data_IF_886147212441
#
_entry.id   IF_886147212441
#
_cell.length_a   1.000
_cell.length_b   1.000
_cell.length_c   1.000
_cell.angle_alpha   90.00
_cell.angle_beta   90.00
_cell.angle_gamma   90.00
#
_symmetry.space_group_name_H-M   'P 1'
#
loop_
_entity.id
_entity.type
_entity.pdbx_description
1 polymer ?
#
# COMPACT_ATOMS: atom_id res chain seq x y z
N UNK A 1 -10.72 0.50 -7.70
CA UNK A 1 -11.23 0.15 -6.19
C UNK A 1 -12.66 0.76 -6.05
N UNK A 2 -13.55 -0.83 -5.24
CA UNK A 2 -14.62 -0.85 -5.46
C UNK A 2 -14.96 -1.64 -3.90
N UNK A 3 -15.99 -1.14 -3.18
CA UNK A 3 -16.51 -1.76 -1.71
C UNK A 3 -17.55 -2.57 -2.12
N UNK A 4 -17.30 -3.63 -1.58
CA UNK A 4 -18.47 -4.63 -1.88
C UNK A 4 -19.49 -5.15 -0.14
N UNK A 5 -20.57 -5.65 -0.27
CA UNK A 5 -21.62 -5.90 0.71
C UNK A 5 -21.48 -7.71 0.12
N UNK A 6 -21.48 -8.54 0.76
CA UNK A 6 -21.82 -9.98 0.11
C UNK A 6 -22.17 -10.74 1.54
N UNK A 7 -23.63 -11.35 1.89
CA UNK A 7 -23.65 -11.59 3.39
C UNK A 7 -23.69 -10.46 4.33
N UNK A 8 -22.82 -11.01 5.59
CA UNK A 8 -22.47 -10.51 6.24
C UNK A 8 -20.99 -10.03 6.03
N UNK A 9 -20.20 -9.89 5.03
CA UNK A 9 -19.07 -9.71 4.98
C UNK A 9 -19.05 -8.66 4.11
N UNK A 10 -18.52 -7.34 4.67
CA UNK A 10 -17.96 -6.29 4.23
C UNK A 10 -16.38 -5.62 3.75
N UNK A 11 -16.70 -6.10 2.26
CA UNK A 11 -14.94 -5.61 1.96
C UNK A 11 -14.65 -5.00 0.85
N UNK A 12 -12.91 -4.52 1.08
CA UNK A 12 -13.27 -3.20 -0.27
C UNK A 12 -12.06 -3.78 -0.71
N UNK A 13 -12.16 -3.50 -1.85
CA UNK A 13 -11.85 -4.57 -3.45
C UNK A 13 -10.73 -3.49 -3.48
N UNK A 14 -9.34 -3.44 -4.12
CA UNK A 14 -8.28 -2.45 -4.44
C UNK A 14 -7.51 -3.57 -5.66
N UNK A 15 -7.44 -2.67 -6.77
CA UNK A 15 -6.79 -2.90 -7.72
C UNK A 15 -5.81 -2.16 -7.26
N UNK A 16 -4.37 -2.89 -7.49
CA UNK A 16 -2.89 -2.39 -7.55
C UNK A 16 -2.48 -2.55 -8.29
N UNK A 17 -1.36 -1.84 -8.65
CA UNK A 17 0.16 -2.12 -9.55
C UNK A 17 1.00 -3.10 -8.59
N UNK A 18 1.37 -4.34 -8.99
CA UNK A 18 2.09 -5.26 -8.55
C UNK A 18 3.45 -4.61 -8.15
N UNK A 19 4.32 -3.92 -7.25
CA UNK A 19 5.21 -3.50 -7.22
C UNK A 19 6.95 -4.80 -7.15
N UNK A 20 6.64 -5.49 -8.62
CA UNK A 20 7.98 -6.19 -8.97
C UNK A 20 8.26 -5.63 -9.68
N UNK A 21 9.88 -4.88 -10.01
CA UNK A 21 10.61 -5.07 -10.94
C UNK A 21 10.37 -6.15 -11.68
N UNK A 22 9.60 -6.10 -13.21
CA UNK A 22 9.22 -6.99 -13.98
C UNK A 22 10.18 -8.54 -13.96
N UNK A 23 10.51 -9.09 -13.03
CA UNK A 23 11.11 -10.77 -13.55
C UNK A 23 11.10 -10.45 -14.75
N UNK A 24 12.00 -10.89 -15.87
CA UNK A 24 12.13 -10.85 -17.10
C UNK A 24 11.47 -12.40 -17.03
N UNK A 25 10.39 -12.56 -17.21
CA UNK A 25 9.66 -14.37 -17.60
C UNK A 25 10.50 -15.12 -18.30
N UNK A 26 11.30 -14.36 -19.37
CA UNK A 26 12.05 -14.66 -20.32
C UNK A 26 12.99 -13.69 -20.86
N UNK A 27 14.53 -14.14 -20.59
CA UNK A 27 15.85 -13.21 -20.92
C UNK A 27 15.72 -12.34 -22.08
N UNK A 28 15.29 -11.71 -21.98
CA UNK A 28 15.16 -10.55 -23.22
C UNK A 28 14.11 -10.05 -23.93
N UNK A 29 13.42 -10.27 -22.69
CA UNK A 29 11.50 -9.48 -23.15
C UNK A 29 11.03 -8.32 -22.59
N UNK A 30 11.17 -6.89 -23.64
CA UNK A 30 11.14 -6.11 -22.76
C UNK A 30 9.56 -5.68 -22.36
N UNK A 31 8.33 -6.80 -22.61
CA UNK A 31 6.94 -6.65 -21.98
C UNK A 31 6.87 -6.51 -20.39
N UNK A 32 6.81 -5.39 -19.81
CA UNK A 32 5.90 -5.27 -18.39
C UNK A 32 4.66 -5.65 -18.70
N UNK A 33 4.49 -7.08 -18.39
CA UNK A 33 3.03 -7.36 -17.64
C UNK A 33 2.86 -6.55 -17.10
N UNK A 34 1.88 -6.07 -16.39
CA UNK A 34 0.94 -5.38 -15.54
C UNK A 34 -0.23 -6.10 -14.91
N UNK A 35 0.22 -6.89 -14.07
CA UNK A 35 -0.35 -7.71 -13.50
C UNK A 35 -1.48 -7.11 -12.50
N UNK A 36 -3.09 -6.88 -13.14
CA UNK A 36 -3.56 -6.09 -12.10
C UNK A 36 -4.17 -6.93 -11.16
N UNK A 37 -3.38 -6.98 -9.60
CA UNK A 37 -3.85 -7.83 -8.26
C UNK A 37 -5.11 -7.25 -7.74
N UNK A 38 -6.12 -8.44 -7.75
CA UNK A 38 -7.45 -7.27 -6.47
C UNK A 38 -7.49 -8.02 -5.08
N UNK A 39 -7.11 -6.59 -4.62
CA UNK A 39 -6.78 -6.69 -2.86
C UNK A 39 -8.56 -6.55 -2.27
N UNK A 40 -8.09 -7.90 -1.15
CA UNK A 40 -9.61 -8.22 -0.71
C UNK A 40 -9.24 -7.17 1.06
N UNK A 41 -9.55 -6.08 1.58
CA UNK A 41 -9.34 -5.86 2.56
C UNK A 41 -10.76 -5.68 3.39
N UNK A 42 -10.51 -6.71 4.57
CA UNK A 42 -11.83 -6.67 5.40
C UNK A 42 -11.75 -5.01 6.49
N UNK A 43 -13.21 -5.40 6.84
CA UNK A 43 -13.64 -3.57 7.91
C UNK A 43 -12.51 -3.46 8.62
N UNK A 44 -11.71 -4.45 9.19
CA UNK A 44 -11.04 -4.43 10.70
C UNK A 44 -9.44 -3.45 10.14
N UNK A 45 -9.28 -4.34 9.08
CA UNK A 45 -7.77 -3.58 8.21
C UNK A 45 -8.34 -2.51 7.52
N UNK A 46 -9.16 -2.35 7.22
CA UNK A 46 -9.30 -1.01 6.93
C UNK A 46 -9.64 0.39 7.79
N UNK A 47 -10.42 -0.45 8.77
CA UNK A 47 -10.06 0.72 9.89
C UNK A 47 -8.51 1.09 10.77
N UNK A 48 -8.01 0.11 10.80
CA UNK A 48 -6.47 -0.12 11.26
C UNK A 48 -5.17 0.54 10.56
N UNK A 49 -5.36 0.61 9.14
CA UNK A 49 -5.01 1.87 8.20
C UNK A 49 -5.38 2.65 8.12
N UNK A 50 -6.55 3.14 8.21
CA UNK A 50 -7.23 4.56 8.45
C UNK A 50 -6.66 5.51 9.70
N UNK A 51 -6.83 4.86 11.12
CA UNK A 51 -6.68 5.43 12.01
C UNK A 51 -4.60 5.61 12.18
N UNK A 52 -3.93 4.62 11.47
CA UNK A 52 -2.54 4.82 11.64
C UNK A 52 -1.65 5.10 10.56
N UNK A 53 -2.34 5.61 9.76
CA UNK A 53 -1.24 5.64 8.08
C UNK A 53 -0.37 7.02 8.86
N UNK A 54 -1.29 7.92 9.22
CA UNK A 54 -1.02 9.46 9.30
C UNK A 54 0.23 9.43 10.29
N UNK A 55 0.13 8.56 11.49
CA UNK A 55 1.74 8.50 12.50
C UNK A 55 2.87 8.28 11.36
N UNK A 56 2.83 6.90 10.64
CA UNK A 56 4.00 6.28 10.26
C UNK A 56 4.20 7.67 9.44
N UNK A 57 2.84 8.16 8.50
CA UNK A 57 3.63 8.87 7.22
C UNK A 57 4.22 10.10 7.92
N UNK A 58 4.39 10.38 8.53
CA UNK A 58 4.31 12.12 9.44
C UNK A 58 6.11 11.37 9.91
N UNK A 59 6.38 10.61 10.38
CA UNK A 59 7.66 9.79 10.71
C UNK A 59 8.81 9.47 9.81
N UNK A 60 7.94 8.98 8.85
CA UNK A 60 9.02 9.13 7.14
C UNK A 60 8.94 10.50 6.64
N UNK A 61 7.81 11.33 6.53
CA UNK A 61 8.37 12.70 5.88
C UNK A 61 9.57 13.45 7.01
N UNK A 62 9.51 13.16 8.23
CA UNK A 62 10.39 13.74 9.22
C UNK A 62 11.94 12.94 9.07
N UNK A 63 12.24 11.80 8.77
CA UNK A 63 13.49 11.43 8.12
C UNK A 63 14.14 12.06 7.38
N UNK A 64 15.59 11.90 7.48
CA UNK A 64 16.79 12.38 6.90
C UNK A 64 17.92 11.71 6.51
N UNK A 65 17.28 10.53 5.32
CA UNK A 65 18.47 9.35 5.53
C UNK A 65 19.95 9.58 4.86
N UNK A 66 20.29 8.89 4.81
CA UNK A 66 22.23 9.76 4.61
C UNK A 66 22.19 9.40 2.90
N UNK A 67 23.12 9.32 2.44
CA UNK A 67 23.18 8.87 0.44
C UNK A 67 23.04 7.39 0.74
N UNK A 68 22.50 6.71 0.27
CA UNK A 68 22.31 5.38 -0.47
C UNK A 68 21.41 4.72 0.93
N UNK A 69 21.07 5.66 1.37
CA UNK A 69 19.89 5.06 2.42
C UNK A 69 18.27 5.09 2.39
N UNK A 70 17.86 3.54 2.78
CA UNK A 70 16.67 3.69 2.23
C UNK A 70 16.28 3.42 4.19
N UNK A 71 14.84 4.26 4.01
CA UNK A 71 14.42 4.41 5.48
C UNK A 71 12.83 3.97 5.86
N UNK A 72 12.35 2.98 6.31
CA UNK A 72 11.12 2.04 5.99
C UNK A 72 10.60 2.84 7.33
N UNK A 73 9.20 3.21 7.45
CA UNK A 73 8.76 3.12 8.66
C UNK A 73 6.96 2.37 8.23
N UNK A 74 7.14 1.04 8.87
CA UNK A 74 6.16 -0.42 9.15
C UNK A 74 5.17 0.03 9.98
N UNK A 75 3.45 -0.19 9.46
CA UNK A 75 2.98 -0.46 10.56
C UNK A 75 1.95 -2.00 10.36
N UNK A 76 2.14 -2.66 11.34
CA UNK A 76 1.59 -4.07 10.60
C UNK A 76 -0.31 -3.91 11.17
N UNK A 77 -0.90 -4.30 10.28
CA UNK A 77 -2.19 -4.32 10.04
C UNK A 77 -2.62 -5.24 10.36
N UNK A 78 -2.46 -6.36 9.95
CA UNK A 78 -2.94 -8.02 10.38
C UNK A 78 -1.56 -8.90 10.29
N UNK A 79 -1.69 -10.33 10.37
CA UNK A 79 -0.72 -11.32 10.33
C UNK A 79 0.05 -11.23 9.11
N UNK A 80 -0.59 -11.23 7.67
CA UNK A 80 -0.35 -11.09 6.91
C UNK A 80 -0.08 -9.89 6.13
N UNK A 81 -0.39 -8.52 6.77
CA UNK A 81 -0.51 -7.58 5.86
C UNK A 81 -0.07 -6.40 6.58
N UNK A 82 1.15 -5.44 6.14
CA UNK A 82 1.34 -4.38 6.74
C UNK A 82 1.43 -3.07 5.77
N UNK A 83 1.33 -1.98 6.26
CA UNK A 83 1.51 -0.78 5.26
C UNK A 83 2.69 -0.07 5.38
N UNK A 84 3.64 0.74 4.79
CA UNK A 84 4.68 1.21 4.90
C UNK A 84 4.51 2.54 4.04
N UNK A 85 5.61 3.34 4.62
CA UNK A 85 6.21 4.46 3.61
C UNK A 85 8.10 4.49 3.73
N UNK A 86 7.96 4.73 2.72
CA UNK A 86 9.87 4.87 2.42
C UNK A 86 9.86 5.99 1.95
N UNK A 87 11.27 6.69 2.71
CA UNK A 87 12.05 7.55 2.53
C UNK A 87 13.34 7.08 2.31
N UNK A 88 13.95 8.31 0.43
CA UNK A 88 15.09 8.31 -0.02
C UNK A 88 15.45 9.87 0.42
N UNK A 89 17.23 9.95 0.23
CA UNK A 89 17.61 11.02 0.17
C UNK A 89 17.12 11.83 -0.64
N UNK A 90 16.42 13.15 -0.76
CA UNK A 90 15.93 14.01 -1.87
C UNK A 90 14.62 13.00 -2.24
N UNK A 91 13.95 12.35 -1.79
CA UNK A 91 12.44 12.17 -2.19
C UNK A 91 11.42 12.42 -1.33
N UNK A 92 10.55 13.18 -1.66
CA UNK A 92 9.67 13.02 -1.15
C UNK A 92 9.05 12.08 -0.75
N UNK A 93 8.68 12.05 0.36
CA UNK A 93 8.04 10.95 1.73
C UNK A 93 6.73 11.26 1.46
N UNK A 94 5.40 10.17 2.09
CA UNK A 94 4.09 10.34 2.32
C UNK A 94 3.06 10.15 0.71
N UNK A 95 3.84 10.56 -0.21
CA UNK A 95 3.06 10.36 -1.24
C UNK A 95 2.12 8.83 -1.62
N UNK A 96 3.21 8.05 -1.38
CA UNK A 96 3.25 6.82 -1.79
C UNK A 96 3.13 5.84 -0.71
N UNK A 97 2.34 5.05 -0.74
CA UNK A 97 2.06 4.38 0.22
C UNK A 97 2.04 2.92 0.00
N UNK A 98 3.24 1.79 0.45
CA UNK A 98 3.15 0.42 0.14
C UNK A 98 2.38 -0.94 0.82
N UNK A 99 1.56 -1.09 0.80
CA UNK A 99 0.81 -2.21 0.96
C UNK A 99 1.67 -3.39 1.10
N UNK A 100 2.14 -4.45 1.73
CA UNK A 100 2.61 -5.26 1.62
C UNK A 100 1.47 -6.61 2.17
N UNK A 101 1.30 -7.69 1.11
CA UNK A 101 0.48 -8.30 1.72
C UNK A 101 0.90 -10.03 1.04
N UNK A 102 1.03 -10.95 2.05
CA UNK A 102 1.70 -11.93 2.00
C UNK A 102 2.73 -12.11 1.51
N UNK A 103 3.60 -11.26 1.56
CA UNK A 103 5.04 -10.90 0.93
C UNK A 103 4.82 -10.04 -0.05
N UNK A 104 4.10 -9.87 -0.75
CA UNK A 104 3.95 -8.81 -1.85
C UNK A 104 3.95 -7.78 -1.72
N UNK A 105 4.48 -6.74 -2.63
CA UNK A 105 4.22 -5.21 -2.37
C UNK A 105 3.41 -4.74 -3.46
N UNK A 106 2.72 -3.58 -3.05
CA UNK A 106 1.52 -2.96 -3.76
C UNK A 106 1.84 -1.54 -3.63
N UNK A 107 2.31 -0.62 -4.37
CA UNK A 107 2.39 0.60 -4.88
C UNK A 107 0.71 1.64 -4.33
N UNK A 108 0.24 2.55 -3.95
CA UNK A 108 -0.75 3.48 -4.08
C UNK A 108 -0.54 4.47 -3.55
N UNK A 109 -1.24 5.69 -4.00
CA UNK A 109 -1.18 7.05 -3.59
C UNK A 109 -2.20 6.87 -2.57
N UNK A 110 -1.16 7.15 -1.73
CA UNK A 110 -1.96 7.72 -0.30
C UNK A 110 -3.26 8.20 -0.30
N UNK A 111 -2.87 9.55 -0.93
CA UNK A 111 -4.68 10.24 -0.78
C UNK A 111 -5.91 9.82 -1.19
N UNK A 112 -5.24 8.71 -2.69
CA UNK A 112 -6.42 8.25 -3.11
C UNK A 112 -6.81 6.70 -2.48
N UNK A 113 -6.17 6.26 -1.63
CA UNK A 113 -6.09 4.89 -0.73
C UNK A 113 -7.05 5.71 0.44
N UNK A 114 -6.35 6.63 0.74
CA UNK A 114 -7.11 7.31 2.41
C UNK A 114 -8.55 7.64 1.86
N UNK A 115 -8.83 8.07 0.74
CA UNK A 115 -10.13 8.71 0.37
C UNK A 115 -11.03 7.85 -0.06
N UNK A 116 -10.56 6.33 -0.31
CA UNK A 116 -11.61 5.61 -0.35
C UNK A 116 -11.85 4.93 0.26
N UNK A 117 -11.08 4.61 1.32
CA UNK A 117 -10.82 3.43 2.45
C UNK A 117 -12.13 4.60 3.52
N UNK A 118 -11.88 6.34 3.61
CA UNK A 118 -12.78 6.58 4.34
C UNK A 118 -14.21 6.68 3.66
N UNK A 119 -14.56 6.48 2.56
CA UNK A 119 -16.14 6.32 1.79
C UNK A 119 -16.36 5.06 2.25
N UNK A 120 -15.62 4.51 2.45
CA UNK A 120 -16.18 2.90 2.40
C UNK A 120 -16.60 2.46 3.75
N UNK A 121 -15.88 3.37 4.72
CA UNK A 121 -16.04 3.38 6.03
C UNK A 121 -17.41 4.02 6.58
N UNK A 122 -17.71 5.19 5.87
CA UNK A 122 -19.05 5.70 5.95
C UNK A 122 -20.70 5.43 5.93
N UNK A 123 -19.89 3.99 4.48
CA UNK A 123 -21.39 3.46 4.13
C UNK A 123 -21.28 2.03 5.46
#
# INVERSE_FOLDING_TARGET
MTGYRYKDKKALLIGADRYYLARPKFKNDPTIILEHSFIELSLGQCKAITENYKGIQQKAISENPRKGEEIYHDYTVSKDMFISFKKKRGQRAGDIINLWIKGEKYQINTKTLISKLNKFLEY
#
